data_IF_559408115042
#
_entry.id   IF_559408115042
#
_cell.length_a   1.000
_cell.length_b   1.000
_cell.length_c   1.000
_cell.angle_alpha   90.00
_cell.angle_beta   90.00
_cell.angle_gamma   90.00
#
_symmetry.space_group_name_H-M   'P 1'
#
loop_
_entity.id
_entity.type
_entity.pdbx_description
1 polymer ?
#
# COMPACT_ATOMS: atom_id res chain seq x y z
N UNK A 1 4.19 8.98 -18.99
CA UNK A 1 3.61 7.70 -18.72
C UNK A 1 2.66 7.51 -17.46
N UNK A 2 1.69 6.52 -17.81
CA UNK A 2 0.76 6.32 -16.36
C UNK A 2 1.49 5.57 -15.61
N UNK A 3 1.20 5.96 -13.93
CA UNK A 3 1.53 5.08 -12.80
C UNK A 3 0.64 4.69 -11.97
N UNK A 4 -0.45 4.44 -12.56
CA UNK A 4 -1.57 3.45 -12.40
C UNK A 4 -1.99 2.88 -13.92
N UNK A 5 -2.81 1.38 -14.08
CA UNK A 5 -3.65 1.20 -14.61
C UNK A 5 -5.02 0.58 -14.21
N UNK A 6 -6.12 0.91 -14.78
CA UNK A 6 -7.65 0.68 -14.14
C UNK A 6 -8.06 -0.09 -15.26
N UNK A 7 -8.92 -1.27 -14.93
CA UNK A 7 -9.76 -2.15 -15.82
C UNK A 7 -11.05 -2.69 -14.78
N UNK A 8 -12.16 -2.23 -16.18
CA UNK A 8 -13.13 -3.03 -15.25
C UNK A 8 -13.17 -4.53 -15.54
N UNK A 9 -13.27 -5.28 -14.66
CA UNK A 9 -13.59 -7.04 -14.71
C UNK A 9 -14.94 -7.11 -14.33
N UNK A 10 -16.03 -7.17 -15.31
CA UNK A 10 -17.75 -7.87 -14.92
C UNK A 10 -18.14 -6.21 -14.13
N UNK A 11 -18.65 -6.24 -12.80
CA UNK A 11 -18.70 -5.02 -11.52
C UNK A 11 -17.55 -4.59 -10.64
N UNK A 12 -16.06 -5.35 -10.84
CA UNK A 12 -15.33 -4.61 -10.21
C UNK A 12 -14.16 -4.77 -11.10
N UNK A 13 -13.30 -3.03 -10.15
CA UNK A 13 -12.11 -2.23 -11.00
C UNK A 13 -11.30 -2.84 -10.04
N UNK A 14 -10.16 -3.48 -11.13
CA UNK A 14 -8.82 -3.77 -10.84
C UNK A 14 -7.91 -2.57 -11.03
N UNK A 15 -7.29 -1.92 -10.00
CA UNK A 15 -6.43 -1.14 -10.06
C UNK A 15 -5.15 -1.95 -9.93
N UNK A 16 -4.09 -1.25 -11.07
CA UNK A 16 -2.67 -1.77 -10.73
C UNK A 16 -1.64 -0.62 -11.10
N UNK A 17 -0.88 -0.61 -9.86
CA UNK A 17 0.24 -0.16 -9.71
C UNK A 17 1.43 -0.52 -10.52
N UNK A 18 1.23 0.95 -11.22
CA UNK A 18 2.68 0.52 -12.91
C UNK A 18 3.73 1.35 -12.33
N UNK A 19 4.54 2.03 -11.51
CA UNK A 19 5.23 2.95 -11.38
C UNK A 19 6.92 2.41 -11.06
N UNK A 20 7.09 2.03 -12.65
CA UNK A 20 8.70 2.22 -12.26
C UNK A 20 8.85 0.21 -12.11
N UNK A 21 10.20 -0.17 -11.87
CA UNK A 21 10.20 -1.68 -11.78
C UNK A 21 9.29 -2.48 -10.65
N UNK A 22 9.21 -1.16 -9.66
CA UNK A 22 9.34 -2.18 -7.84
C UNK A 22 7.35 -0.92 -7.64
N UNK A 23 7.11 -0.44 -7.98
CA UNK A 23 5.76 0.47 -7.91
C UNK A 23 6.17 1.22 -6.49
N UNK A 24 6.70 2.08 -6.56
CA UNK A 24 7.95 2.65 -5.59
C UNK A 24 6.45 3.83 -5.24
N UNK A 25 6.56 3.95 -4.20
CA UNK A 25 5.60 5.39 -3.83
C UNK A 25 5.92 6.78 -3.52
N UNK A 26 6.67 7.09 -4.90
CA UNK A 26 6.64 8.66 -4.85
C UNK A 26 5.38 9.53 -4.83
N UNK A 27 5.60 10.64 -4.60
CA UNK A 27 4.30 11.75 -4.81
C UNK A 27 3.75 11.41 -5.85
N UNK A 28 3.94 11.26 -7.24
CA UNK A 28 3.49 10.98 -8.66
C UNK A 28 1.69 10.05 -8.62
N UNK A 29 2.97 8.65 -8.37
CA UNK A 29 2.04 7.65 -7.81
C UNK A 29 1.00 8.05 -6.55
N UNK A 30 1.11 8.28 -5.47
CA UNK A 30 0.48 8.77 -4.33
C UNK A 30 -0.49 9.52 -4.94
N UNK A 31 -0.49 10.80 -5.66
CA UNK A 31 -1.26 11.65 -6.50
C UNK A 31 -2.38 11.38 -7.10
N UNK A 32 -1.79 10.53 -8.02
CA UNK A 32 -3.10 9.76 -9.27
C UNK A 32 -3.73 8.69 -8.28
N UNK A 33 -3.07 7.91 -7.76
CA UNK A 33 -3.89 6.93 -7.02
C UNK A 33 -4.99 7.21 -6.30
N UNK A 34 -4.47 8.84 -5.16
CA UNK A 34 -5.38 9.04 -4.28
C UNK A 34 -6.48 9.84 -5.31
N UNK A 35 -6.53 10.63 -6.22
CA UNK A 35 -7.66 10.71 -6.94
C UNK A 35 -8.24 9.70 -7.87
N UNK A 36 -7.84 8.73 -8.42
CA UNK A 36 -8.46 7.49 -9.11
C UNK A 36 -9.27 6.91 -8.04
N UNK A 37 -9.19 6.60 -6.64
CA UNK A 37 -9.55 5.92 -5.69
C UNK A 37 -10.76 6.76 -5.15
N UNK A 38 -11.22 8.02 -5.06
CA UNK A 38 -11.48 9.25 -4.86
C UNK A 38 -13.02 9.59 -6.44
N UNK A 39 -12.44 8.97 -7.28
CA UNK A 39 -12.92 8.86 -8.59
C UNK A 39 -14.04 7.45 -8.60
N UNK A 40 -13.05 6.82 -8.21
CA UNK A 40 -14.08 4.87 -8.40
C UNK A 40 -14.61 4.86 -6.90
N UNK A 41 -14.53 5.51 -5.88
CA UNK A 41 -14.92 6.01 -5.00
C UNK A 41 -16.67 7.02 -4.79
N UNK A 42 -16.84 7.30 -5.92
CA UNK A 42 -18.48 8.45 -5.98
C UNK A 42 -19.40 7.48 -6.51
N UNK A 43 -20.41 7.62 -6.25
CA UNK A 43 -21.63 7.34 -5.93
C UNK A 43 -22.23 6.10 -6.95
N UNK A 44 -21.95 4.96 -6.64
CA UNK A 44 -22.66 3.71 -5.55
C UNK A 44 -20.99 3.67 -4.80
N UNK A 45 -19.96 3.90 -5.62
CA UNK A 45 -18.41 2.94 -5.17
C UNK A 45 -18.69 1.29 -5.64
N UNK A 46 -17.99 1.25 -6.66
CA UNK A 46 -17.74 -0.40 -6.74
C UNK A 46 -16.76 -1.16 -6.04
N UNK A 47 -16.76 -2.68 -6.10
CA UNK A 47 -16.12 -3.54 -5.54
C UNK A 47 -14.33 -3.11 -6.11
N UNK A 48 -13.39 -2.95 -5.39
CA UNK A 48 -11.82 -2.44 -5.89
C UNK A 48 -10.97 -3.61 -5.74
N UNK A 49 -10.22 -4.10 -6.42
CA UNK A 49 -9.34 -4.96 -6.43
C UNK A 49 -7.87 -4.23 -6.52
N UNK A 50 -7.01 -4.02 -5.70
CA UNK A 50 -5.64 -3.31 -5.92
C UNK A 50 -4.39 -3.89 -5.96
N UNK A 51 -3.71 -4.28 -7.06
CA UNK A 51 -2.50 -4.87 -7.34
C UNK A 51 -1.41 -3.85 -8.09
N UNK A 52 -0.14 -5.01 -7.92
CA UNK A 52 0.82 -3.93 -8.74
C UNK A 52 1.66 -4.92 -10.00
N UNK A 53 2.05 -3.85 -11.10
CA UNK A 53 2.39 -4.34 -12.58
C UNK A 53 3.16 -5.18 -12.45
N UNK A 54 3.92 -6.70 -13.03
CA UNK A 54 5.31 -7.46 -13.11
C UNK A 54 5.51 -7.76 -11.82
N UNK A 55 6.47 -7.96 -11.02
CA UNK A 55 6.97 -9.12 -9.96
C UNK A 55 6.62 -8.51 -8.26
N UNK A 56 6.37 -7.40 -8.35
CA UNK A 56 6.19 -6.24 -7.27
C UNK A 56 4.82 -6.16 -6.90
N UNK A 57 4.65 -6.19 -5.61
CA UNK A 57 3.23 -4.84 -5.14
C UNK A 57 3.25 -3.73 -5.05
N UNK A 58 4.51 -3.69 -4.26
CA UNK A 58 5.35 -2.13 -3.85
C UNK A 58 6.20 -2.46 -2.72
N UNK A 59 6.89 -1.61 -3.64
CA UNK A 59 8.53 -1.70 -2.54
C UNK A 59 8.48 -1.05 -1.45
N UNK A 60 7.37 0.18 -0.99
CA UNK A 60 7.29 1.24 -0.34
C UNK A 60 7.63 2.76 -0.88
N UNK A 61 8.61 3.05 -0.11
CA UNK A 61 9.13 4.48 -0.52
C UNK A 61 10.64 4.54 -1.03
N UNK A 62 10.81 5.28 -1.79
CA UNK A 62 12.04 4.94 -2.50
C UNK A 62 13.15 5.80 -1.90
N UNK A 63 13.78 5.56 -0.37
CA UNK A 63 14.72 6.25 -0.16
C UNK A 63 15.62 6.91 -0.35
N UNK A 64 16.57 6.31 -1.54
CA UNK A 64 16.91 7.40 -2.06
C UNK A 64 16.82 8.65 -2.57
N UNK A 65 15.48 8.96 -3.11
CA UNK A 65 15.30 10.16 -3.22
C UNK A 65 14.66 11.27 -2.42
N UNK A 66 14.52 9.98 -1.23
CA UNK A 66 13.89 10.90 -0.14
C UNK A 66 15.51 11.39 0.35
N UNK A 67 16.41 10.84 0.51
CA UNK A 67 18.04 11.30 0.70
C UNK A 67 18.48 12.59 -0.40
N UNK A 68 17.94 12.46 -1.47
CA UNK A 68 18.69 13.05 -2.48
C UNK A 68 17.44 14.46 -2.67
N UNK A 69 16.22 14.60 -2.01
CA UNK A 69 15.34 15.26 -2.63
C UNK A 69 15.23 15.97 -1.18
N UNK A 70 16.17 15.59 0.29
CA UNK A 70 15.75 16.33 1.36
C UNK A 70 14.26 16.92 2.02
N UNK A 71 14.53 17.66 3.12
CA UNK A 71 13.32 18.18 3.22
C UNK A 71 12.34 19.25 2.00
N UNK A 72 12.52 19.41 1.12
CA UNK A 72 11.87 20.14 0.03
C UNK A 72 10.79 18.61 -0.69
N UNK A 73 11.12 17.80 -0.46
CA UNK A 73 10.88 16.37 -0.91
C UNK A 73 9.79 15.59 0.10
N UNK A 74 10.36 15.82 1.22
CA UNK A 74 9.72 15.01 2.42
C UNK A 74 8.36 15.73 2.72
N UNK A 75 8.41 17.33 2.58
CA UNK A 75 6.81 17.79 3.01
C UNK A 75 6.02 17.54 2.08
N UNK A 76 6.09 17.30 0.50
CA UNK A 76 5.26 16.85 -0.28
C UNK A 76 4.90 15.27 -0.32
N UNK A 77 5.97 14.67 -0.03
CA UNK A 77 5.77 12.73 0.07
C UNK A 77 4.80 12.56 1.37
N UNK A 78 5.26 13.12 2.38
CA UNK A 78 4.56 12.51 4.13
C UNK A 78 2.78 12.97 3.75
N UNK A 79 2.49 13.93 3.57
CA UNK A 79 1.01 14.50 2.93
C UNK A 79 0.40 13.55 2.11
N UNK A 80 0.93 13.42 0.87
CA UNK A 80 0.91 12.42 -0.32
C UNK A 80 0.17 10.63 0.04
N UNK A 81 1.27 10.45 0.99
CA UNK A 81 1.23 9.37 2.08
C UNK A 81 0.36 8.81 2.74
N UNK A 82 -0.02 9.86 3.34
CA UNK A 82 -1.34 9.96 4.53
C UNK A 82 -2.73 10.22 3.47
N UNK A 83 -2.97 10.96 2.27
CA UNK A 83 -3.42 11.14 1.64
C UNK A 83 -4.51 9.73 1.29
N UNK A 84 -3.46 9.19 0.42
CA UNK A 84 -3.28 8.38 -0.40
C UNK A 84 -4.28 6.97 0.55
N UNK A 85 -3.02 6.64 1.62
CA UNK A 85 -3.83 5.52 3.21
C UNK A 85 -4.63 5.72 3.15
N UNK A 86 -5.36 7.41 3.70
CA UNK A 86 -6.84 7.39 4.10
C UNK A 86 -7.95 7.06 3.15
N UNK A 87 -7.44 7.23 1.53
CA UNK A 87 -8.23 7.43 0.39
C UNK A 87 -8.74 5.67 0.56
N UNK A 88 -7.28 4.98 0.45
CA UNK A 88 -7.71 3.51 0.60
C UNK A 88 -8.16 3.32 1.17
N UNK A 89 -8.04 3.62 2.45
CA UNK A 89 -8.63 2.81 4.07
C UNK A 89 -10.08 2.90 4.36
N UNK A 90 -10.22 4.70 3.49
CA UNK A 90 -12.07 5.20 3.22
C UNK A 90 -12.72 4.73 1.88
N UNK A 91 -12.14 4.26 1.40
CA UNK A 91 -13.13 3.60 0.83
C UNK A 91 -14.35 3.09 0.48
N UNK A 92 -15.57 3.78 -0.44
CA UNK A 92 -16.51 3.28 0.42
C UNK A 92 -17.41 2.06 -0.31
N UNK A 93 -16.45 1.02 -1.29
CA UNK A 93 -16.79 -0.23 -1.86
C UNK A 93 -15.94 -1.17 -0.98
N UNK A 94 -16.31 -2.16 -1.21
CA UNK A 94 -15.42 -2.94 -0.08
C UNK A 94 -14.11 -3.38 -1.49
N UNK A 95 -13.03 -3.69 -0.74
CA UNK A 95 -11.36 -3.50 -1.41
C UNK A 95 -10.49 -4.61 -1.10
N UNK A 96 -9.89 -5.43 -2.04
CA UNK A 96 -8.98 -6.12 -1.94
C UNK A 96 -7.71 -6.16 -2.64
N UNK A 97 -6.81 -6.29 -1.69
CA UNK A 97 -5.13 -6.15 -2.25
C UNK A 97 -5.01 -7.52 -2.53
N UNK A 98 -4.90 -7.49 -3.60
CA UNK A 98 -4.25 -8.59 -4.71
C UNK A 98 -2.91 -8.41 -4.52
N UNK A 99 -1.58 -9.37 -3.37
CA UNK A 99 -0.52 -9.19 -3.38
C UNK A 99 0.20 -9.96 -4.23
N UNK A 100 0.69 -9.63 -5.78
CA UNK A 100 1.30 -10.50 -6.55
C UNK A 100 2.84 -10.67 -6.12
N UNK A 101 3.52 -9.80 -5.53
CA UNK A 101 4.99 -9.91 -4.92
C UNK A 101 5.05 -9.23 -4.08
N UNK A 102 6.16 -8.39 -3.57
CA UNK A 102 6.51 -7.97 -2.21
C UNK A 102 5.73 -6.57 -2.51
N UNK A 103 5.49 -6.53 -0.93
CA UNK A 103 4.45 -5.37 -0.08
C UNK A 103 5.39 -4.98 0.90
N UNK A 104 6.18 -4.36 0.81
CA UNK A 104 7.44 -3.55 2.09
C UNK A 104 6.90 -2.49 2.22
N UNK A 105 7.40 -2.48 3.56
CA UNK A 105 7.20 -0.88 4.33
C UNK A 105 5.77 -0.33 3.96
N UNK A 106 5.90 1.12 3.19
CA UNK A 106 4.33 1.82 3.21
C UNK A 106 3.25 0.90 1.87
N UNK A 107 4.44 -0.20 1.09
CA UNK A 107 3.69 -1.45 -0.13
C UNK A 107 2.76 -2.19 1.29
N UNK A 108 3.51 -2.73 2.34
CA UNK A 108 2.51 -3.42 3.39
C UNK A 108 1.23 -2.66 4.11
N UNK A 109 1.67 -1.24 4.18
CA UNK A 109 0.27 -0.39 4.81
C UNK A 109 -0.41 -0.57 3.83
N UNK A 110 -0.19 0.13 2.72
CA UNK A 110 -1.62 0.09 1.32
C UNK A 110 -2.17 -1.32 1.49
N UNK A 111 -1.55 -2.54 1.57
CA UNK A 111 -2.41 -3.46 1.45
C UNK A 111 -3.25 -3.81 2.75
N UNK A 112 -2.43 -3.31 4.14
CA UNK A 112 -3.52 -3.55 4.74
C UNK A 112 -4.63 -2.41 5.34
N UNK A 113 -4.75 -1.28 4.40
CA UNK A 113 -5.56 -0.25 4.07
C UNK A 113 -6.66 -1.11 3.49
N UNK A 114 -6.68 -2.05 2.83
CA UNK A 114 -7.87 -2.94 2.47
C UNK A 114 -8.78 -3.32 3.16
N UNK A 115 -9.68 -4.12 3.21
CA UNK A 115 -10.33 -5.01 3.59
C UNK A 115 -10.04 -5.98 3.87
N UNK A 116 -9.72 -6.96 2.74
CA UNK A 116 -8.73 -8.35 2.57
C UNK A 116 -7.96 -8.55 1.80
N UNK A 117 -6.91 -9.14 1.77
CA UNK A 117 -5.76 -9.29 1.63
C UNK A 117 -6.01 -10.79 0.90
N UNK A 118 -5.00 -10.86 -0.48
CA UNK A 118 -5.01 -12.03 -1.00
C UNK A 118 -3.29 -12.41 -1.45
N UNK A 119 -2.74 -12.88 -1.17
CA UNK A 119 -1.40 -12.97 -0.74
C UNK A 119 -0.39 -14.77 -1.99
N UNK A 120 0.00 -13.85 -2.67
CA UNK A 120 0.45 -15.39 -3.57
C UNK A 120 1.67 -16.06 -2.93
N UNK A 121 1.54 -17.39 -3.08
CA UNK A 121 2.64 -18.18 -2.68
C UNK A 121 4.02 -17.73 -2.21
N UNK A 122 4.62 -16.96 -3.16
CA UNK A 122 6.09 -16.73 -3.35
C UNK A 122 5.98 -15.40 -2.92
N UNK A 123 4.94 -14.56 -2.58
CA UNK A 123 4.91 -13.10 -2.26
C UNK A 123 5.41 -12.68 -0.57
N UNK A 124 5.46 -11.48 -0.88
CA UNK A 124 5.87 -11.26 1.02
C UNK A 124 5.35 -10.10 1.62
N UNK A 125 5.23 -9.84 2.42
CA UNK A 125 4.18 -8.61 3.20
C UNK A 125 4.89 -8.54 4.20
N UNK A 126 5.13 -7.15 4.90
CA UNK A 126 6.01 -6.68 6.01
C UNK A 126 5.86 -5.44 6.24
N UNK A 127 5.63 -4.65 7.38
CA UNK A 127 6.46 -3.72 7.84
C UNK A 127 7.82 -3.37 8.44
N UNK A 128 8.85 -2.84 7.72
CA UNK A 128 10.56 -2.84 7.55
C UNK A 128 10.60 -1.40 8.00
N UNK A 129 9.81 -0.22 8.15
CA UNK A 129 10.65 1.32 8.09
C UNK A 129 11.55 1.06 9.92
N UNK A 130 11.22 0.61 11.06
CA UNK A 130 12.11 0.37 12.06
C UNK A 130 13.67 -0.07 11.51
N UNK A 131 13.59 -0.93 10.45
CA UNK A 131 14.66 -1.66 10.61
C UNK A 131 15.91 -0.58 9.54
N UNK A 132 15.22 0.86 9.39
CA UNK A 132 16.37 1.48 8.60
C UNK A 132 15.26 3.41 9.46
N UNK A 133 15.17 3.56 10.33
CA UNK A 133 15.10 4.21 11.09
C UNK A 133 14.33 4.85 11.08
N UNK A 134 12.88 4.91 10.10
CA UNK A 134 11.66 5.59 9.78
C UNK A 134 10.69 5.73 10.47
N UNK A 135 10.32 6.45 10.70
CA UNK A 135 8.83 6.46 11.36
C UNK A 135 7.52 6.17 10.68
N UNK A 136 6.23 5.50 11.14
CA UNK A 136 5.53 5.83 10.36
C UNK A 136 4.59 7.33 10.39
N UNK A 137 4.00 7.84 9.88
CA UNK A 137 2.52 8.58 9.53
C UNK A 137 1.66 8.06 10.17
N UNK A 138 1.06 8.59 11.44
CA UNK A 138 0.32 8.46 11.74
C UNK A 138 -0.94 7.95 11.10
N UNK A 139 -1.71 8.14 10.22
CA UNK A 139 -2.40 7.92 9.08
C UNK A 139 -2.12 6.31 8.94
N UNK A 140 -0.58 6.00 8.79
CA UNK A 140 -0.53 4.35 8.38
C UNK A 140 -0.34 4.06 9.30
N UNK A 141 0.35 4.47 11.04
CA UNK A 141 -0.29 3.45 12.09
C UNK A 141 -1.34 3.58 12.50
N UNK A 142 -2.23 4.17 12.24
CA UNK A 142 -3.81 3.33 12.12
C UNK A 142 -4.11 2.44 11.50
N UNK A 143 -4.04 2.44 10.35
CA UNK A 143 -4.43 1.94 9.20
C UNK A 143 -3.56 0.07 10.18
N UNK A 144 -2.44 0.29 10.46
CA UNK A 144 -1.58 -1.15 10.65
C UNK A 144 -2.35 -1.53 12.20
N UNK A 145 -2.04 -0.82 13.28
CA UNK A 145 -3.12 -0.98 14.59
C UNK A 145 -4.26 -1.86 14.07
N UNK A 146 -4.82 -1.25 13.16
CA UNK A 146 -6.22 -1.98 12.82
C UNK A 146 -6.46 -3.20 12.10
N UNK A 147 -5.55 -3.44 11.29
CA UNK A 147 -5.07 -4.77 10.50
C UNK A 147 -4.63 -5.66 11.63
N UNK A 148 -3.81 -5.36 12.00
CA UNK A 148 -3.42 -5.89 12.95
C UNK A 148 -3.57 -6.50 14.67
N UNK A 149 -4.17 -5.84 14.77
CA UNK A 149 -4.81 -5.42 16.20
C UNK A 149 -3.53 -5.98 17.13
N UNK A 150 -3.83 -6.77 18.16
CA UNK A 150 -3.30 -7.40 19.36
C UNK A 150 -1.67 -8.10 18.61
N UNK A 151 -1.26 -8.34 17.51
CA UNK A 151 -0.02 -8.11 17.23
C UNK A 151 0.88 -6.72 16.37
N UNK A 152 -0.14 -5.71 16.67
CA UNK A 152 0.89 -4.18 16.07
C UNK A 152 2.62 -4.34 16.66
N UNK A 153 2.17 -4.69 17.76
CA UNK A 153 3.36 -4.16 18.19
C UNK A 153 4.21 -4.90 17.80
N UNK A 154 4.01 -6.42 17.62
CA UNK A 154 5.39 -7.70 17.45
C UNK A 154 5.39 -7.23 15.59
N UNK A 155 4.75 -6.67 14.96
CA UNK A 155 4.84 -6.46 13.43
C UNK A 155 5.43 -5.19 13.40
N UNK A 156 5.01 -4.21 13.69
CA UNK A 156 5.79 -2.70 13.81
C UNK A 156 7.13 -2.70 14.30
N UNK A 157 7.47 -3.01 15.93
CA UNK A 157 8.30 -2.90 16.04
C UNK A 157 9.75 -4.39 15.70
N UNK A 158 8.89 -5.48 15.41
CA UNK A 158 9.94 -6.88 15.12
C UNK A 158 10.53 -5.86 13.44
N UNK A 159 9.64 -5.71 12.74
CA UNK A 159 10.05 -5.17 11.21
C UNK A 159 9.97 -6.11 10.43
N UNK A 160 9.53 -7.81 10.58
CA UNK A 160 9.73 -8.67 10.23
C UNK A 160 8.95 -8.64 8.32
N UNK A 161 9.38 -9.43 7.62
CA UNK A 161 8.85 -9.85 6.43
C UNK A 161 7.95 -11.12 6.50
N UNK A 162 6.94 -11.40 6.46
CA UNK A 162 6.25 -12.77 6.34
C UNK A 162 6.00 -13.24 5.06
N UNK A 163 6.16 -14.47 4.53
CA UNK A 163 5.79 -15.08 2.84
C UNK A 163 4.79 -16.02 2.81
N UNK A 164 4.33 -15.86 1.80
CA UNK A 164 2.97 -16.90 1.55
C UNK A 164 1.80 -17.04 2.84
N UNK A 165 2.41 -18.69 3.06
CA UNK A 165 1.02 -19.14 4.02
C UNK A 165 1.79 -18.59 5.67
N UNK A 166 3.17 -18.58 5.46
CA UNK A 166 3.64 -17.64 7.08
C UNK A 166 2.40 -16.34 7.37
N UNK A 167 2.26 -15.73 5.93
CA UNK A 167 1.47 -14.40 6.36
C UNK A 167 -0.12 -14.57 6.64
N UNK A 168 -0.58 -15.84 6.03
CA UNK A 168 -1.95 -15.94 6.40
C UNK A 168 -2.19 -16.41 7.50
N UNK A 169 -0.88 -17.38 8.09
CA UNK A 169 -1.07 -17.45 9.65
C UNK A 169 -1.19 -16.47 10.67
N UNK A 170 -0.61 -15.50 10.25
CA UNK A 170 -0.21 -13.79 11.40
C UNK A 170 -1.85 -13.02 11.27
N UNK A 171 -2.36 -12.76 10.49
CA UNK A 171 -3.88 -12.29 10.55
C UNK A 171 -4.27 -12.18 9.36
N UNK A 172 -5.91 -11.84 9.26
CA UNK A 172 -6.71 -11.52 8.48
C UNK A 172 -6.07 -10.49 7.18
#
# INVERSE_FOLDING_TARGET
MTVIEIQTVDAVQVLTLSSGRVNALDVELLTELTDALRELGSSPGGALVLTGAGRVFSAGVDLNRVVQGGTSYTDRLIPALSDAFDAMFGYPGPTVAAINGAAIAGGCVMACACDRRLIGAKAAIGASEVLVGVAFPVVALGVMRYACGDRAEEVLLGGRSYRGIEAVSRGP
#
